data_IF_327653252327
#
_entry.id   IF_327653252327
#
_cell.length_a   1.000
_cell.length_b   1.000
_cell.length_c   1.000
_cell.angle_alpha   90.00
_cell.angle_beta   90.00
_cell.angle_gamma   90.00
#
_symmetry.space_group_name_H-M   'P 1'
#
loop_
_entity.id
_entity.type
_entity.pdbx_description
1 polymer ?
#
# COMPACT_ATOMS: atom_id res chain seq x y z
N UNK A 1 3.40 -4.15 23.70
CA UNK A 1 1.90 -5.11 24.33
C UNK A 1 1.71 -5.12 23.15
N UNK A 2 1.22 -6.48 23.04
CA UNK A 2 0.24 -7.32 21.79
C UNK A 2 -1.44 -6.67 22.05
N UNK A 3 -2.11 -6.39 20.53
CA UNK A 3 -3.00 -5.82 20.82
C UNK A 3 -3.75 -6.83 19.74
N UNK A 4 -4.86 -7.26 20.35
CA UNK A 4 -5.66 -8.75 19.96
C UNK A 4 -6.86 -7.47 19.03
N UNK A 5 -7.26 -6.90 17.81
CA UNK A 5 -7.88 -6.65 16.87
C UNK A 5 -9.18 -7.70 16.52
N UNK A 6 -10.10 -7.20 16.85
CA UNK A 6 -11.35 -7.55 17.21
C UNK A 6 -12.21 -7.36 15.80
N UNK A 7 -11.95 -7.71 14.85
CA UNK A 7 -12.47 -6.92 13.19
C UNK A 7 -13.00 -8.33 12.78
N UNK A 8 -13.95 -8.48 11.69
CA UNK A 8 -13.83 -9.68 10.81
C UNK A 8 -12.85 -9.90 10.03
N UNK A 9 -11.94 -9.11 9.66
CA UNK A 9 -11.07 -9.23 9.03
C UNK A 9 -9.89 -9.61 9.77
N UNK A 10 -9.59 -9.37 11.08
CA UNK A 10 -8.42 -9.36 11.47
C UNK A 10 -8.48 -10.19 13.33
N UNK A 11 -9.97 -10.62 13.27
CA UNK A 11 -10.56 -11.84 14.28
C UNK A 11 -9.68 -13.58 13.96
N UNK A 12 -8.97 -13.72 14.89
CA UNK A 12 -7.83 -14.77 15.14
C UNK A 12 -6.66 -14.31 14.83
N UNK A 13 -6.36 -12.84 14.64
CA UNK A 13 -4.53 -12.16 14.56
C UNK A 13 -4.53 -11.35 15.81
N UNK A 14 -3.35 -11.58 16.55
CA UNK A 14 -2.70 -11.20 17.15
C UNK A 14 -1.63 -9.74 16.59
N UNK A 15 -2.18 -8.68 16.76
CA UNK A 15 -1.32 -7.02 16.22
C UNK A 15 -0.40 -6.82 17.31
N UNK A 16 1.21 -6.90 16.66
CA UNK A 16 2.00 -5.87 16.95
C UNK A 16 1.81 -4.71 17.21
N UNK A 17 3.05 -3.85 17.80
CA UNK A 17 3.39 -2.77 17.77
C UNK A 17 3.84 -2.04 16.42
N UNK A 18 3.51 -1.09 15.88
CA UNK A 18 3.90 -0.33 14.39
C UNK A 18 5.68 -0.58 14.32
N UNK A 19 5.91 -1.55 13.48
CA UNK A 19 7.54 -1.41 13.17
C UNK A 19 7.76 0.21 12.23
N UNK A 20 6.51 0.83 12.20
CA UNK A 20 7.06 2.45 11.43
C UNK A 20 5.43 3.08 11.02
N UNK A 21 5.64 4.25 11.29
CA UNK A 21 4.82 5.23 11.03
C UNK A 21 5.29 6.49 10.39
N UNK A 22 4.52 6.76 9.51
CA UNK A 22 4.55 7.90 8.57
C UNK A 22 2.65 8.29 7.54
N UNK A 23 3.01 9.79 8.07
CA UNK A 23 2.03 10.20 6.86
C UNK A 23 0.78 9.39 7.00
N UNK A 24 0.31 9.20 8.01
CA UNK A 24 -0.85 8.46 8.44
C UNK A 24 -0.97 7.25 8.36
N UNK A 25 0.36 6.91 7.71
CA UNK A 25 0.43 4.80 7.21
C UNK A 25 1.32 3.99 8.60
N UNK A 26 0.71 3.22 9.18
CA UNK A 26 1.38 2.39 10.58
C UNK A 26 1.33 1.06 9.40
N UNK A 27 2.83 0.14 9.60
CA UNK A 27 2.61 -1.38 9.45
C UNK A 27 3.09 -1.90 10.67
N UNK A 28 1.55 -2.91 10.56
CA UNK A 28 2.30 -3.44 12.41
C UNK A 28 2.51 -5.02 12.13
N UNK A 29 3.19 -5.91 12.63
CA UNK A 29 3.35 -7.15 12.32
C UNK A 29 2.55 -7.75 13.14
N UNK A 30 1.68 -8.91 12.55
CA UNK A 30 0.92 -10.00 13.09
C UNK A 30 0.88 -11.17 12.67
N UNK A 31 0.76 -12.00 13.88
CA UNK A 31 0.31 -13.41 13.68
C UNK A 31 -1.01 -13.88 13.54
N UNK A 32 -1.54 -15.14 13.01
CA UNK A 32 -2.33 -15.82 13.25
C UNK A 32 -2.15 -16.45 14.79
N UNK A 33 -3.76 -16.49 15.37
CA UNK A 33 -3.85 -17.31 16.49
C UNK A 33 -3.43 -18.91 16.59
N UNK A 34 -2.70 -19.15 17.20
CA UNK A 34 -2.58 -21.03 17.09
C UNK A 34 -1.94 -21.22 15.79
N UNK A 35 -0.63 -20.47 15.24
CA UNK A 35 -0.19 -20.49 14.03
C UNK A 35 1.08 -19.97 14.16
N UNK A 36 2.05 -20.02 13.56
CA UNK A 36 3.38 -19.63 12.95
C UNK A 36 3.29 -18.44 12.27
N UNK A 37 2.02 -18.65 11.41
CA UNK A 37 2.12 -17.79 10.43
C UNK A 37 2.19 -16.10 10.53
N UNK A 38 3.04 -15.33 9.85
CA UNK A 38 3.46 -14.39 10.20
C UNK A 38 3.15 -13.53 8.93
N UNK A 39 2.06 -12.05 9.59
CA UNK A 39 1.41 -11.27 8.22
C UNK A 39 2.13 -9.73 8.69
N UNK A 40 1.45 -9.16 8.10
CA UNK A 40 1.56 -7.41 8.38
C UNK A 40 0.68 -6.99 7.63
N UNK A 41 -0.12 -6.42 8.47
CA UNK A 41 -1.00 -5.41 8.77
C UNK A 41 -0.69 -3.21 8.18
N UNK A 42 -1.21 -2.77 7.15
CA UNK A 42 -1.25 -2.04 6.92
C UNK A 42 -2.26 -1.11 7.58
N UNK A 43 -1.78 0.04 8.13
CA UNK A 43 -3.48 0.60 8.52
C UNK A 43 -3.13 2.08 7.69
N UNK A 44 -3.95 2.74 7.15
CA UNK A 44 -3.88 4.15 6.44
C UNK A 44 -4.90 4.64 6.96
N UNK A 45 -4.58 5.55 7.65
CA UNK A 45 -5.76 6.64 8.54
C UNK A 45 -6.10 7.95 7.16
N UNK A 46 -7.11 8.44 7.17
CA UNK A 46 -7.57 9.19 6.20
C UNK A 46 -9.11 9.98 7.12
N UNK A 47 -8.77 11.05 7.16
CA UNK A 47 -7.48 11.83 6.80
C UNK A 47 -6.22 11.58 7.88
N UNK A 48 -4.84 11.86 7.04
CA UNK A 48 -3.36 11.60 8.08
C UNK A 48 -3.38 11.25 9.30
N UNK A 49 -3.85 12.96 9.70
CA UNK A 49 -4.21 13.40 11.39
C UNK A 49 -5.14 14.48 11.46
N UNK A 50 -5.48 14.45 12.62
CA UNK A 50 -7.02 15.09 13.05
C UNK A 50 -6.39 17.00 12.19
N UNK A 51 -5.07 17.26 12.85
CA UNK A 51 -4.94 18.66 12.47
C UNK A 51 -4.66 18.84 10.89
N UNK A 52 -4.29 18.02 10.45
CA UNK A 52 -5.10 17.88 8.68
C UNK A 52 -6.06 18.25 8.37
N UNK A 53 -7.40 18.16 9.01
CA UNK A 53 -8.58 18.03 9.00
C UNK A 53 -8.68 19.36 9.42
N UNK A 54 -8.48 19.24 10.27
CA UNK A 54 -8.73 21.23 11.36
C UNK A 54 -8.10 21.98 10.31
N UNK A 55 -7.17 21.86 9.20
CA UNK A 55 -6.98 23.01 8.36
C UNK A 55 -7.43 22.70 7.27
N UNK A 56 -8.28 21.80 6.79
CA UNK A 56 -8.68 21.78 5.70
C UNK A 56 -10.03 22.87 5.94
N UNK A 57 -10.64 22.03 7.10
CA UNK A 57 -11.99 22.71 7.38
C UNK A 57 -11.91 24.73 7.43
N UNK A 58 -10.78 24.85 8.18
CA UNK A 58 -10.29 26.27 8.12
C UNK A 58 -10.09 27.00 7.22
N UNK A 59 -9.48 26.28 6.49
CA UNK A 59 -9.24 26.81 5.04
C UNK A 59 -10.55 26.90 3.71
N UNK A 60 -11.49 26.33 4.34
CA UNK A 60 -13.03 26.21 3.62
C UNK A 60 -12.74 25.28 2.44
N UNK A 61 -11.86 23.97 2.72
CA UNK A 61 -11.64 23.15 1.32
C UNK A 61 -12.90 22.43 1.64
N UNK A 62 -13.39 21.88 2.84
CA UNK A 62 -15.13 21.80 2.83
C UNK A 62 -15.95 22.45 3.37
N UNK A 63 -16.96 22.48 3.56
CA UNK A 63 -18.05 23.49 3.59
C UNK A 63 -18.45 23.15 5.54
N UNK A 64 -18.44 21.71 6.01
CA UNK A 64 -18.62 21.00 6.94
C UNK A 64 -18.09 19.59 7.04
N UNK A 65 -18.44 19.26 8.14
CA UNK A 65 -17.74 18.16 8.52
C UNK A 65 -18.16 16.27 7.64
N UNK A 66 -20.19 16.68 7.67
CA UNK A 66 -20.16 15.93 6.44
C UNK A 66 -19.58 15.99 5.37
N UNK A 67 -19.21 16.67 4.84
CA UNK A 67 -18.89 16.59 3.44
C UNK A 67 -17.02 16.48 3.48
N UNK A 68 -16.66 16.94 4.25
CA UNK A 68 -15.57 15.90 4.67
C UNK A 68 -15.38 14.79 4.46
N UNK A 69 -16.42 13.99 5.78
CA UNK A 69 -16.54 12.46 5.61
C UNK A 69 -16.83 12.15 4.56
N UNK A 70 -17.66 12.50 3.80
CA UNK A 70 -17.71 11.61 2.13
C UNK A 70 -16.85 11.91 1.86
N UNK A 71 -15.83 12.89 0.99
CA UNK A 71 -14.89 12.52 0.73
C UNK A 71 -14.06 11.67 1.05
N UNK A 72 -13.46 11.55 2.19
CA UNK A 72 -12.33 10.74 3.33
C UNK A 72 -13.31 8.93 2.58
N UNK A 73 -14.27 8.94 2.52
CA UNK A 73 -15.58 8.01 2.20
C UNK A 73 -14.87 7.34 1.15
N UNK A 74 -15.13 8.13 -0.27
CA UNK A 74 -14.20 8.25 -1.54
C UNK A 74 -12.75 7.95 -1.78
N UNK A 75 -12.44 8.28 -0.75
CA UNK A 75 -10.77 7.96 -0.49
C UNK A 75 -10.54 6.65 -0.21
N UNK A 76 -10.71 6.47 0.94
CA UNK A 76 -11.02 5.07 1.12
C UNK A 76 -11.51 3.80 0.36
N UNK A 77 -12.75 3.83 -0.32
CA UNK A 77 -13.26 3.11 -1.32
C UNK A 77 -12.34 3.04 -2.88
N UNK A 78 -11.38 4.30 -3.12
CA UNK A 78 -10.37 4.52 -4.06
C UNK A 78 -9.41 3.44 -3.73
N UNK A 79 -8.98 3.30 -2.75
CA UNK A 79 -7.80 2.16 -2.34
C UNK A 79 -8.60 0.98 -2.38
N UNK A 80 -9.77 1.06 -1.71
CA UNK A 80 -10.19 -0.98 -2.14
C UNK A 80 -10.51 -0.94 -3.65
N UNK A 81 -10.54 -0.28 -4.51
CA UNK A 81 -10.95 -0.31 -5.56
C UNK A 81 -9.18 -0.45 -6.40
N UNK A 82 -8.20 0.21 -5.99
CA UNK A 82 -6.74 0.08 -6.11
C UNK A 82 -6.22 -1.65 -5.49
N UNK A 83 -6.71 -1.85 -4.54
CA UNK A 83 -6.43 -3.22 -4.05
C UNK A 83 -7.07 -4.80 -5.02
N UNK A 84 -8.89 -4.12 -5.19
CA UNK A 84 -8.75 -5.17 -6.05
C UNK A 84 -8.20 -5.50 -7.86
N UNK A 85 -7.98 -4.49 -8.28
CA UNK A 85 -6.54 -4.37 -9.17
C UNK A 85 -5.74 -5.25 -9.07
N UNK A 86 -5.10 -4.69 -7.76
CA UNK A 86 -3.71 -5.49 -7.61
C UNK A 86 -3.80 -7.06 -7.54
N UNK A 87 -5.05 -7.25 -6.45
CA UNK A 87 -5.34 -8.69 -6.85
C UNK A 87 -5.62 -9.12 -7.85
N UNK A 88 -6.30 -8.61 -8.71
CA UNK A 88 -6.55 -9.52 -10.07
C UNK A 88 -5.41 -9.47 -11.01
N UNK A 89 -4.62 -8.46 -11.01
CA UNK A 89 -3.06 -8.74 -11.58
C UNK A 89 -1.91 -9.82 -10.69
N UNK A 90 -2.31 -10.13 -9.35
CA UNK A 90 -1.69 -10.83 -8.66
C UNK A 90 -1.92 -12.36 -9.17
N UNK A 91 -3.11 -12.49 -9.91
CA UNK A 91 -4.08 -14.18 -10.29
C UNK A 91 -3.17 -14.22 -11.61
N UNK A 92 -2.24 -12.75 -12.46
CA UNK A 92 -1.90 -13.22 -13.75
C UNK A 92 -0.16 -13.85 -13.24
N UNK A 93 0.36 -12.95 -12.54
CA UNK A 93 2.27 -13.08 -12.18
C UNK A 93 2.65 -11.83 -11.91
N UNK A 94 3.67 -11.64 -11.50
CA UNK A 94 4.83 -10.95 -11.12
C UNK A 94 4.12 -9.63 -9.96
N UNK A 95 3.22 -9.44 -9.09
CA UNK A 95 2.59 -9.26 -8.06
C UNK A 95 2.08 -10.11 -6.46
N UNK A 96 2.10 -9.22 -5.69
CA UNK A 96 1.72 -9.67 -4.53
C UNK A 96 0.20 -9.15 -4.06
N UNK A 97 -0.92 -10.66 -4.00
CA UNK A 97 -2.12 -9.80 -3.47
C UNK A 97 -1.84 -9.25 -1.78
N UNK A 98 -3.25 -8.76 -1.43
CA UNK A 98 -3.37 -8.03 -0.35
C UNK A 98 -4.88 -9.48 0.23
N UNK A 99 -3.89 -10.18 1.32
CA UNK A 99 -5.16 -11.20 1.74
C UNK A 99 -6.90 -10.70 1.90
N UNK A 100 -6.67 -9.32 2.61
CA UNK A 100 -8.05 -8.81 2.72
C UNK A 100 -7.40 -7.58 2.97
N UNK A 101 -9.25 -6.55 2.91
CA UNK A 101 -9.39 -5.55 3.23
C UNK A 101 -10.65 -4.81 4.01
N UNK A 102 -10.36 -3.79 4.86
CA UNK A 102 -11.67 -4.00 5.77
C UNK A 102 -11.24 -2.33 6.03
N UNK A 103 -12.41 -1.52 5.89
CA UNK A 103 -12.21 0.28 6.14
C UNK A 103 -13.61 -0.04 7.24
N UNK A 104 -12.81 0.81 8.28
CA UNK A 104 -13.82 1.28 9.37
C UNK A 104 -13.69 2.89 9.45
N UNK A 105 -14.99 3.17 10.27
CA UNK A 105 -14.75 4.69 11.00
C UNK A 105 -14.04 4.45 11.95
N UNK A 106 -13.51 6.08 12.24
CA UNK A 106 -12.64 6.15 12.97
C UNK A 106 -13.55 6.29 14.57
N UNK A 107 -12.65 5.73 15.54
CA UNK A 107 -13.09 5.68 17.11
C UNK A 107 -13.18 7.21 17.66
N UNK A 108 -13.68 7.53 19.08
CA UNK A 108 -13.43 8.58 19.86
C UNK A 108 -13.95 10.28 19.21
N UNK A 109 -15.07 9.60 18.30
CA UNK A 109 -15.74 11.03 17.76
C UNK A 109 -14.83 11.63 16.42
N UNK A 110 -13.48 11.02 15.96
CA UNK A 110 -12.81 11.09 15.43
C UNK A 110 -13.12 11.59 13.56
N UNK A 111 -13.58 12.52 13.21
CA UNK A 111 -13.77 11.88 11.74
C UNK A 111 -12.69 11.67 10.82
N UNK A 112 -13.56 10.61 9.97
CA UNK A 112 -12.62 9.64 9.02
C UNK A 112 -12.74 8.44 9.15
N UNK A 113 -11.60 8.02 7.98
CA UNK A 113 -11.91 5.79 8.21
C UNK A 113 -10.48 5.60 8.25
N UNK A 114 -10.10 4.51 8.99
CA UNK A 114 -9.30 3.99 8.58
C UNK A 114 -9.13 2.24 7.83
N UNK A 115 -8.08 2.14 6.85
CA UNK A 115 -7.85 1.19 5.95
C UNK A 115 -7.24 0.10 6.31
N UNK A 116 -7.41 -0.78 6.82
CA UNK A 116 -6.54 -1.72 6.63
C UNK A 116 -7.01 -2.93 5.78
N UNK A 117 -5.35 -2.95 5.58
CA UNK A 117 -4.61 -3.83 4.58
C UNK A 117 -3.66 -4.99 5.11
N UNK A 118 -4.26 -7.04 5.22
CA UNK A 118 -3.71 -7.98 5.81
C UNK A 118 -3.08 -7.96 4.37
N UNK A 119 -1.63 -8.96 4.09
CA UNK A 119 -0.94 -9.23 3.83
C UNK A 119 0.41 -10.36 4.50
N UNK A 120 0.43 -11.29 3.48
CA UNK A 120 1.28 -12.57 4.27
C UNK A 120 2.68 -11.87 4.29
N UNK A 121 3.29 -11.91 5.49
CA UNK A 121 4.96 -11.51 5.29
C UNK A 121 5.57 -12.03 4.37
N UNK A 122 6.51 -10.95 3.66
CA UNK A 122 7.38 -11.03 2.53
C UNK A 122 8.60 -10.22 2.87
N UNK A 123 9.58 -10.98 2.49
CA UNK A 123 10.65 -10.05 2.98
C UNK A 123 11.16 -8.82 1.36
N UNK A 124 10.96 -7.61 1.83
CA UNK A 124 11.37 -7.30 0.75
C UNK A 124 12.88 -6.54 0.17
N UNK A 125 12.94 -6.24 -0.90
CA UNK A 125 14.38 -5.93 -1.75
C UNK A 125 14.97 -5.37 -0.94
N UNK A 126 14.17 -4.45 -0.30
CA UNK A 126 15.33 -2.88 0.46
C UNK A 126 16.04 -3.38 1.33
N UNK A 127 15.00 -4.26 2.27
CA UNK A 127 15.78 -5.65 3.76
C UNK A 127 16.71 -6.25 3.33
N UNK A 128 16.21 -6.71 2.24
CA UNK A 128 17.35 -7.92 1.75
C UNK A 128 18.89 -7.19 1.35
N UNK A 129 18.52 -6.30 0.62
CA UNK A 129 19.99 -5.50 -0.03
C UNK A 129 20.82 -4.77 1.03
N UNK A 130 20.18 -4.79 2.47
CA UNK A 130 21.02 -3.84 3.65
C UNK A 130 21.31 -4.84 4.35
N UNK A 131 21.52 -6.71 4.07
CA UNK A 131 21.79 -7.72 4.56
C UNK A 131 22.98 -7.63 3.86
N UNK A 132 22.36 -8.32 2.25
CA UNK A 132 23.67 -8.96 1.66
C UNK A 132 23.38 -8.04 0.65
N UNK A 133 24.61 -7.90 -0.28
CA UNK A 133 24.65 -7.46 -1.88
C UNK A 133 23.73 -8.11 -2.91
N UNK A 134 23.38 -7.67 -3.76
CA UNK A 134 22.28 -8.17 -5.22
C UNK A 134 23.66 -9.12 -5.73
N UNK A 135 23.59 -10.32 -6.32
CA UNK A 135 25.02 -10.42 -7.35
C UNK A 135 24.73 -10.14 -8.75
N UNK A 136 25.25 -10.40 -9.65
CA UNK A 136 24.90 -10.20 -11.04
C UNK A 136 23.39 -10.65 -11.39
N UNK A 137 23.90 -12.29 -11.31
CA UNK A 137 22.71 -13.11 -11.83
C UNK A 137 21.21 -12.78 -11.16
N UNK A 138 20.92 -12.63 -10.11
CA UNK A 138 19.87 -11.77 -9.17
C UNK A 138 19.59 -10.49 -9.26
N UNK A 139 20.50 -9.26 -9.91
CA UNK A 139 20.11 -8.27 -10.64
C UNK A 139 19.47 -8.46 -12.01
N UNK A 140 20.04 -9.72 -12.81
CA UNK A 140 19.37 -10.17 -13.77
C UNK A 140 18.24 -10.75 -13.73
N UNK A 141 17.79 -11.44 -12.94
CA UNK A 141 16.04 -12.00 -12.33
C UNK A 141 15.60 -11.20 -11.86
N UNK A 142 15.49 -10.02 -11.13
CA UNK A 142 14.84 -9.09 -10.50
C UNK A 142 14.71 -8.17 -12.21
N UNK A 143 15.53 -7.90 -13.08
CA UNK A 143 15.03 -7.00 -14.22
C UNK A 143 14.14 -7.76 -14.98
N UNK A 144 14.02 -9.00 -15.04
CA UNK A 144 13.42 -10.00 -15.79
C UNK A 144 11.90 -10.17 -15.34
N UNK A 145 12.19 -10.23 -13.95
CA UNK A 145 10.42 -10.23 -13.23
C UNK A 145 9.86 -8.96 -13.32
N UNK A 146 10.77 -8.05 -12.92
CA UNK A 146 10.11 -6.38 -13.10
C UNK A 146 9.28 -6.38 -14.38
N UNK A 147 10.39 -6.68 -15.40
CA UNK A 147 9.36 -6.28 -16.93
C UNK A 147 8.83 -7.54 -17.16
N UNK A 148 8.64 -8.24 -16.83
CA UNK A 148 7.04 -8.98 -16.95
C UNK A 148 6.02 -8.61 -16.45
N UNK A 149 6.03 -7.89 -14.71
CA UNK A 149 5.34 -7.64 -14.20
C UNK A 149 4.69 -6.36 -14.88
N UNK A 150 5.34 -5.69 -15.10
CA UNK A 150 5.79 -4.07 -16.08
C UNK A 150 4.47 -4.31 -17.15
N UNK A 151 5.19 -5.27 -17.43
CA UNK A 151 4.21 -5.84 -19.17
C UNK A 151 2.32 -6.52 -18.98
N UNK A 152 2.58 -7.29 -17.86
CA UNK A 152 1.07 -7.57 -17.43
C UNK A 152 -0.21 -6.36 -17.19
N UNK A 153 0.87 -5.06 -15.98
CA UNK A 153 0.35 -4.23 -16.40
C UNK A 153 0.05 -3.23 -17.21
N UNK A 154 0.85 -3.14 -18.03
CA UNK A 154 0.58 -2.47 -19.66
C UNK A 154 -0.16 -3.24 -20.33
N UNK A 155 0.01 -4.10 -20.34
CA UNK A 155 -1.58 -4.58 -20.99
C UNK A 155 -2.88 -4.86 -20.35
N UNK A 156 -2.77 -4.18 -19.04
CA UNK A 156 -4.30 -3.76 -18.38
C UNK A 156 -4.64 -2.50 -18.26
N UNK A 157 -3.86 -1.72 -19.54
CA UNK A 157 -3.75 -0.46 -19.63
C UNK A 157 -3.56 0.62 -18.58
N UNK A 158 -2.75 -0.07 -17.76
CA UNK A 158 -2.45 0.57 -16.10
C UNK A 158 -0.47 0.51 -16.30
N UNK A 159 -0.16 1.52 -15.26
CA UNK A 159 1.10 1.77 -14.93
C UNK A 159 1.45 1.68 -13.40
N UNK A 160 2.34 1.12 -13.26
CA UNK A 160 3.05 1.13 -11.75
C UNK A 160 4.10 2.14 -11.69
N UNK A 161 3.64 3.39 -10.16
CA UNK A 161 4.33 4.35 -10.69
C UNK A 161 5.28 4.59 -9.66
N UNK A 162 4.87 3.67 -8.48
CA UNK A 162 5.55 3.57 -7.39
C UNK A 162 6.78 2.82 -7.23
N UNK A 163 7.15 2.23 -8.34
CA UNK A 163 8.40 1.04 -8.20
C UNK A 163 9.77 1.71 -7.60
N UNK A 164 9.91 0.72 -6.31
CA UNK A 164 11.01 0.85 -5.47
C UNK A 164 11.11 -0.31 -4.50
N UNK A 165 12.76 -0.62 -4.13
CA UNK A 165 13.18 -1.69 -3.35
C UNK A 165 12.14 -1.83 -2.00
N UNK A 166 11.87 -0.86 -1.81
CA UNK A 166 10.49 -1.23 -0.44
C UNK A 166 9.02 -2.10 -1.13
N UNK A 167 8.76 -1.86 -2.39
CA UNK A 167 7.79 -2.15 -2.35
C UNK A 167 8.06 -3.96 -3.60
N UNK A 168 9.47 -3.66 -3.64
CA UNK A 168 9.28 -5.20 -4.28
C UNK A 168 10.06 -6.57 -3.09
N UNK A 169 9.28 -7.45 -3.34
CA UNK A 169 9.12 -8.59 -2.49
C UNK A 169 10.22 -9.73 -3.13
N UNK A 170 10.91 -10.87 -2.27
CA UNK A 170 11.28 -11.68 -3.01
C UNK A 170 10.70 -12.98 -1.94
N UNK A 171 10.18 -13.85 -3.11
CA UNK A 171 9.94 -15.35 -2.38
C UNK A 171 11.18 -16.46 -2.01
N UNK A 172 11.10 -17.58 -1.56
CA UNK A 172 11.97 -18.63 -1.18
C UNK A 172 11.96 -18.75 -2.32
N UNK A 173 11.71 -19.24 -3.46
CA UNK A 173 12.44 -19.40 -4.55
C UNK A 173 13.02 -17.83 -5.31
N UNK A 174 13.76 -17.60 -4.52
CA UNK A 174 14.25 -15.91 -5.18
C UNK A 174 13.43 -15.44 -6.83
N UNK A 175 12.74 -15.61 -6.21
CA UNK A 175 11.14 -14.62 -7.80
C UNK A 175 11.08 -13.25 -7.08
N UNK A 176 10.92 -12.21 -7.89
CA UNK A 176 10.86 -11.00 -7.21
C UNK A 176 9.19 -10.91 -8.03
N UNK A 177 8.65 -10.07 -7.29
CA UNK A 177 7.18 -9.45 -7.17
C UNK A 177 6.62 -8.09 -6.50
N UNK A 178 6.06 -7.41 -7.51
CA UNK A 178 5.66 -5.75 -6.90
C UNK A 178 4.43 -6.10 -5.86
N UNK A 179 4.79 -5.62 -5.05
CA UNK A 179 3.40 -5.68 -3.87
C UNK A 179 3.21 -4.08 -3.51
N UNK A 180 2.22 -3.62 -2.52
CA UNK A 180 1.72 -2.77 -2.49
C UNK A 180 1.00 -1.82 -3.63
N UNK A 181 0.21 -0.66 -3.69
CA UNK A 181 -0.87 0.46 -4.17
C UNK A 181 0.38 0.91 -5.08
N UNK A 182 -0.06 1.56 -5.98
CA UNK A 182 0.76 2.85 -6.59
C UNK A 182 0.46 2.31 -8.54
N UNK A 183 -0.68 2.28 -8.87
CA UNK A 183 -1.14 1.83 -10.20
C UNK A 183 -1.78 3.41 -10.69
N UNK A 184 -1.59 3.53 -11.53
CA UNK A 184 -2.39 4.82 -12.22
C UNK A 184 -2.78 4.84 -14.02
N UNK A 185 -4.00 4.84 -14.48
CA UNK A 185 -4.23 4.88 -15.85
C UNK A 185 -4.26 5.25 -16.78
N UNK A 186 -3.64 4.74 -17.97
CA UNK A 186 -2.58 5.49 -18.91
C UNK A 186 -3.43 6.47 -19.56
N UNK A 187 -4.85 6.09 -19.67
CA UNK A 187 -5.13 7.24 -20.36
C UNK A 187 -5.50 8.73 -19.19
N UNK A 188 -5.20 8.55 -18.02
CA UNK A 188 -5.03 9.68 -17.18
C UNK A 188 -3.92 10.41 -17.06
N UNK A 189 -3.29 9.76 -17.78
CA UNK A 189 -1.77 10.37 -17.61
C UNK A 189 -1.80 11.67 -18.84
N UNK A 190 -2.48 11.26 -19.95
CA UNK A 190 -2.34 12.43 -20.90
C UNK A 190 -3.10 13.88 -20.74
N UNK A 191 -3.44 14.18 -19.53
CA UNK A 191 -3.84 15.15 -18.79
C UNK A 191 -3.71 16.08 -17.36
N UNK A 192 -2.96 14.61 -16.82
CA UNK A 192 -2.28 15.50 -15.46
C UNK A 192 -1.18 14.46 -15.33
N UNK A 193 -0.26 15.55 -14.31
CA UNK A 193 1.14 15.05 -13.72
C UNK A 193 0.52 13.96 -12.74
N UNK A 194 2.14 13.20 -12.77
CA UNK A 194 1.74 12.45 -11.25
C UNK A 194 1.51 12.99 -9.96
N UNK A 195 0.45 12.57 -9.42
CA UNK A 195 0.45 12.44 -8.19
C UNK A 195 1.42 12.71 -7.24
N UNK A 196 1.72 13.87 -6.44
CA UNK A 196 3.22 14.22 -5.86
C UNK A 196 3.27 12.90 -4.66
N UNK A 197 2.27 12.43 -3.89
CA UNK A 197 2.91 10.77 -3.35
C UNK A 197 3.80 10.08 -3.76
N UNK A 198 3.82 10.23 -5.34
CA UNK A 198 4.35 9.02 -5.69
C UNK A 198 5.85 9.52 -6.37
N UNK A 199 6.21 10.78 -6.20
CA UNK A 199 7.04 11.22 -6.09
C UNK A 199 8.48 10.50 -5.03
N UNK A 200 9.10 10.09 -5.73
CA UNK A 200 10.49 9.25 -5.04
C UNK A 200 11.83 9.53 -5.73
N UNK A 201 12.90 9.64 -4.95
CA UNK A 201 14.70 9.17 -5.88
C UNK A 201 14.40 8.28 -6.92
N UNK A 202 13.60 7.41 -6.72
CA UNK A 202 13.46 6.04 -7.86
C UNK A 202 12.62 6.45 -8.77
N UNK A 203 11.44 7.63 -9.15
CA UNK A 203 10.90 8.46 -9.79
C UNK A 203 11.80 8.72 -11.00
N UNK A 204 11.31 8.69 -12.54
CA UNK A 204 12.64 9.08 -13.62
C UNK A 204 11.92 10.77 -13.61
N UNK A 205 12.81 11.22 -14.18
CA UNK A 205 13.41 12.54 -14.54
C UNK A 205 11.97 13.36 -14.35
N UNK A 206 11.18 13.24 -15.69
CA UNK A 206 10.14 13.62 -16.30
C UNK A 206 8.95 13.53 -15.11
N UNK A 207 8.51 12.65 -14.13
CA UNK A 207 8.06 12.59 -12.95
C UNK A 207 8.15 13.59 -12.16
N UNK A 208 9.43 14.40 -12.01
CA UNK A 208 10.17 14.82 -10.60
C UNK A 208 9.22 16.15 -10.65
N UNK A 209 9.23 17.02 -12.02
CA UNK A 209 8.74 18.03 -12.07
C UNK A 209 7.44 18.40 -11.84
#
# INVERSE_FOLDING_TARGET
SEQKLVSPLLDGFVMGNPMNSHDGIRCCPAMKENTDEKYIVKIISIPESQVQLDALLLTGAYKDPAEATDYFKEVADGIASEVDVLNTLAKLEGFLPYDGIQIVPMEDGKLGYEVYLLSTYKRSLLRYMQKEPITHLEAVNLGLDLCAALAVCRRAGLLYVDLKPGNIFISRDKTYRIGDLGFVELDSLQYTSLPGKYRSPYSPPEARN
#
